data_IF_624773607644
#
_entry.id   IF_624773607644
#
_cell.length_a   1.000
_cell.length_b   1.000
_cell.length_c   1.000
_cell.angle_alpha   90.00
_cell.angle_beta   90.00
_cell.angle_gamma   90.00
#
_symmetry.space_group_name_H-M   'P 1'
#
loop_
_entity.id
_entity.type
_entity.pdbx_description
1 polymer ?
#
# COMPACT_ATOMS: atom_id res chain seq x y z
N UNK A 1 -11.99 -12.94 -1.10
CA UNK A 1 -12.98 -13.89 -1.30
C UNK A 1 -13.35 -14.27 0.39
N UNK A 2 -14.05 -13.61 1.51
CA UNK A 2 -15.10 -14.11 1.63
C UNK A 2 -15.94 -12.63 2.45
N UNK A 3 -17.07 -12.64 2.28
CA UNK A 3 -18.15 -11.81 2.72
C UNK A 3 -19.34 -12.90 3.64
N UNK A 4 -19.90 -13.27 4.39
CA UNK A 4 -21.12 -12.17 4.39
C UNK A 4 -21.67 -11.31 5.97
N UNK A 5 -22.01 -10.07 5.16
CA UNK A 5 -22.97 -9.55 5.78
C UNK A 5 -23.36 -9.29 7.02
N UNK A 6 -23.55 -7.65 7.67
CA UNK A 6 -24.37 -6.96 8.35
C UNK A 6 -23.87 -5.61 8.57
N UNK A 7 -24.79 -4.25 7.97
CA UNK A 7 -24.92 -3.15 8.50
C UNK A 7 -24.04 -1.83 9.18
N UNK A 8 -22.67 -2.04 8.57
CA UNK A 8 -21.94 -0.85 8.62
C UNK A 8 -21.47 -1.12 7.25
N UNK A 9 -21.28 -0.20 6.22
CA UNK A 9 -20.67 -0.15 5.38
C UNK A 9 -19.30 0.25 5.75
N UNK A 10 -18.24 -0.42 5.80
CA UNK A 10 -16.93 -0.88 6.27
C UNK A 10 -16.49 -0.34 5.04
N UNK A 11 -16.58 0.97 4.24
CA UNK A 11 -15.88 0.65 2.38
C UNK A 11 -15.06 0.01 2.82
N UNK A 12 -14.58 -0.62 1.91
CA UNK A 12 -13.29 -1.03 1.90
C UNK A 12 -12.09 0.30 1.88
N UNK A 13 -11.54 0.51 2.37
CA UNK A 13 -10.82 1.37 2.77
C UNK A 13 -9.53 1.16 2.05
N UNK A 14 -9.31 1.52 0.81
CA UNK A 14 -8.19 1.11 -0.22
C UNK A 14 -6.29 1.37 0.56
N UNK A 15 -6.19 0.25 1.28
CA UNK A 15 -5.35 0.52 2.03
C UNK A 15 -3.80 0.20 1.35
N UNK A 16 -4.22 -0.39 -0.31
CA UNK A 16 -3.17 -1.05 -0.52
C UNK A 16 -2.01 -0.07 -0.58
N UNK A 17 -1.92 0.84 -1.04
CA UNK A 17 -0.86 1.68 -1.54
C UNK A 17 0.06 2.35 -0.07
N UNK A 18 -0.78 2.47 1.00
CA UNK A 18 -0.38 2.86 2.17
C UNK A 18 0.51 1.96 2.90
N UNK A 19 -0.02 0.21 2.71
CA UNK A 19 0.50 -1.15 2.99
C UNK A 19 1.95 -1.11 2.22
N UNK A 20 2.37 -1.14 0.57
CA UNK A 20 2.75 -1.01 0.27
C UNK A 20 4.31 -0.19 0.60
N UNK A 21 3.74 1.20 1.05
CA UNK A 21 5.11 2.55 1.39
C UNK A 21 5.55 1.82 2.64
N UNK A 22 4.97 0.61 3.73
CA UNK A 22 5.19 0.78 4.99
C UNK A 22 5.83 -0.97 5.22
N UNK A 23 5.75 -1.51 3.72
CA UNK A 23 6.26 -2.92 3.60
C UNK A 23 7.89 -3.24 4.20
N UNK A 24 7.80 -4.23 5.33
CA UNK A 24 9.57 -3.98 6.03
C UNK A 24 10.72 -4.13 5.13
N UNK A 25 10.05 -5.28 4.12
CA UNK A 25 10.82 -5.83 3.21
C UNK A 25 11.32 -5.00 1.74
N UNK A 26 10.70 -4.07 1.46
CA UNK A 26 10.98 -3.01 1.13
C UNK A 26 11.65 -2.03 0.74
N UNK A 27 12.74 -2.20 -0.09
CA UNK A 27 13.96 -1.23 0.47
C UNK A 27 14.69 -0.82 -0.95
N UNK A 28 14.05 -0.92 -1.77
CA UNK A 28 14.35 0.00 -2.88
C UNK A 28 12.73 0.16 -3.42
N UNK A 29 13.01 1.28 -4.15
CA UNK A 29 12.26 2.71 -4.55
C UNK A 29 12.41 3.15 -6.29
N UNK A 30 11.79 2.71 -6.68
CA UNK A 30 11.75 3.71 -8.26
C UNK A 30 10.25 4.53 -8.43
N UNK A 31 10.64 5.46 -8.70
CA UNK A 31 9.30 6.39 -9.38
C UNK A 31 9.36 6.84 -10.34
N UNK A 32 8.47 7.50 -11.37
CA UNK A 32 8.55 8.00 -12.31
C UNK A 32 7.30 9.31 -12.42
N UNK A 33 7.41 10.37 -12.71
CA UNK A 33 6.39 11.12 -12.80
C UNK A 33 6.24 12.06 -14.23
N UNK A 34 5.59 12.21 -14.83
CA UNK A 34 5.09 12.37 -16.59
C UNK A 34 3.71 13.12 -15.94
N UNK A 35 3.93 14.37 -17.18
CA UNK A 35 2.38 15.56 -17.19
C UNK A 35 2.02 15.00 -18.50
N UNK A 36 0.74 14.40 -18.39
CA UNK A 36 0.26 14.08 -19.77
C UNK A 36 -0.91 15.29 -20.16
N UNK A 37 -0.41 16.14 -21.20
CA UNK A 37 -1.24 16.86 -21.95
C UNK A 37 -2.54 16.16 -22.58
N UNK A 38 -2.98 15.39 -22.14
CA UNK A 38 -4.15 14.88 -23.34
C UNK A 38 -5.47 15.18 -22.79
N UNK A 39 -5.85 16.09 -23.86
CA UNK A 39 -7.40 16.64 -24.10
C UNK A 39 -8.26 15.45 -24.24
N UNK A 40 -9.65 16.18 -23.45
CA UNK A 40 -9.96 17.70 -22.63
C UNK A 40 -9.47 17.25 -21.22
N UNK A 41 -8.76 16.26 -20.71
CA UNK A 41 -8.33 15.78 -18.91
C UNK A 41 -6.75 15.44 -18.90
N UNK A 42 -6.27 16.81 -18.99
CA UNK A 42 -5.02 16.71 -19.04
C UNK A 42 -4.34 16.37 -17.50
N UNK A 43 -3.31 15.45 -16.76
CA UNK A 43 -3.06 15.01 -15.64
C UNK A 43 -1.74 15.23 -15.48
N UNK A 44 -1.13 14.63 -13.93
CA UNK A 44 -0.02 14.08 -14.05
C UNK A 44 -0.28 12.76 -13.70
N UNK A 45 0.71 11.70 -14.27
CA UNK A 45 0.43 10.45 -13.92
C UNK A 45 1.88 10.06 -12.88
N UNK A 46 1.66 9.47 -11.40
CA UNK A 46 2.77 8.97 -10.94
C UNK A 46 2.85 7.55 -10.84
N UNK A 47 3.83 7.32 -10.91
CA UNK A 47 4.00 5.56 -10.60
C UNK A 47 5.22 5.31 -9.80
N UNK A 48 5.74 4.60 -8.84
CA UNK A 48 6.47 4.14 -8.13
C UNK A 48 6.20 2.36 -8.51
N UNK A 49 7.02 1.83 -8.49
CA UNK A 49 7.51 0.53 -7.73
C UNK A 49 8.40 0.36 -6.70
N UNK A 50 8.04 -1.08 -6.09
CA UNK A 50 8.93 -0.97 -4.98
C UNK A 50 9.75 -2.70 -4.87
N UNK A 51 10.92 -2.40 -4.73
CA UNK A 51 11.60 -3.80 -4.58
C UNK A 51 12.20 -3.93 -3.58
N UNK A 52 12.34 -5.57 -2.50
CA UNK A 52 10.86 -6.26 -3.36
C UNK A 52 9.83 -5.75 -3.55
N UNK A 53 8.44 -5.98 -3.65
CA UNK A 53 7.03 -6.03 -3.61
C UNK A 53 6.95 -6.54 -2.06
N UNK A 54 6.12 -5.63 -1.98
CA UNK A 54 5.11 -5.52 -1.15
C UNK A 54 3.36 -6.46 -0.98
N UNK A 55 2.79 -6.55 -0.42
CA UNK A 55 1.34 -6.62 -0.39
C UNK A 55 0.99 -8.18 -0.11
N UNK A 56 1.43 -8.76 0.00
CA UNK A 56 1.43 -10.37 0.17
C UNK A 56 -0.03 -11.08 1.29
N UNK A 57 -0.94 -11.61 0.43
CA UNK A 57 -1.72 -12.01 0.85
C UNK A 57 -1.83 -13.17 2.12
N UNK A 58 -2.00 -13.00 3.38
CA UNK A 58 -1.93 -13.41 4.66
C UNK A 58 -0.33 -12.77 5.46
N UNK A 59 0.39 -11.96 4.87
CA UNK A 59 1.50 -11.48 5.65
C UNK A 59 1.39 -10.16 6.49
N UNK A 60 2.37 -10.34 7.13
CA UNK A 60 1.93 -8.78 8.19
C UNK A 60 3.25 -7.94 7.77
N UNK A 61 2.61 -6.69 7.71
CA UNK A 61 2.98 -5.67 6.36
C UNK A 61 4.51 -5.50 7.37
N UNK A 62 4.83 -5.40 8.58
CA UNK A 62 5.86 -5.61 9.52
C UNK A 62 5.62 -6.17 10.66
N UNK A 63 7.06 -6.70 11.63
CA UNK A 63 7.14 -7.50 12.67
C UNK A 63 6.88 -6.52 14.02
N UNK A 64 6.07 -6.61 14.71
CA UNK A 64 5.73 -6.48 15.70
C UNK A 64 7.03 -6.49 16.52
N UNK A 65 7.92 -5.33 17.38
CA UNK A 65 8.69 -5.03 18.43
C UNK A 65 7.93 -5.33 19.34
N UNK A 66 8.87 -6.85 19.75
CA UNK A 66 8.22 -7.27 21.54
C UNK A 66 9.16 -5.63 22.45
N UNK A 67 8.34 -5.21 22.56
CA UNK A 67 8.45 -4.63 24.06
C UNK A 67 9.33 -5.25 24.68
N UNK A 68 10.69 -5.11 24.96
CA UNK A 68 11.50 -5.81 26.46
C UNK A 68 10.37 -5.62 27.06
N UNK A 69 9.23 -6.67 27.48
CA UNK A 69 8.73 -6.49 29.38
C UNK A 69 9.94 -7.10 30.11
N UNK A 70 10.57 -6.52 30.30
CA UNK A 70 11.71 -6.43 31.80
C UNK A 70 12.40 -5.09 31.67
N UNK A 71 12.17 -4.29 32.27
CA UNK A 71 12.69 -3.18 33.10
C UNK A 71 12.10 -2.70 34.74
#
# INVERSE_FOLDING_TARGET
>A
MYSPTNSSIRQKEQIGHYTQMVWQDGYKLGCVIEYCDIPPAPMTFVVCQYGPGGNFIDQFIYGKRRTALNR
#
